data_IF_608627796553
#
_entry.id   IF_608627796553
#
_cell.length_a   1.000
_cell.length_b   1.000
_cell.length_c   1.000
_cell.angle_alpha   90.00
_cell.angle_beta   90.00
_cell.angle_gamma   90.00
#
_symmetry.space_group_name_H-M   'P 1'
#
loop_
_entity.id
_entity.type
_entity.pdbx_description
1 polymer ?
#
# COMPACT_ATOMS: atom_id res chain seq x y z
N UNK A 1 -11.07 -18.02 6.04
CA UNK A 1 -10.12 -18.32 5.14
C UNK A 1 -9.50 -17.11 4.19
N UNK A 2 -8.20 -17.47 4.67
CA UNK A 2 -7.11 -16.15 3.90
C UNK A 2 -6.80 -16.00 2.27
N UNK A 3 -6.55 -15.21 1.57
CA UNK A 3 -6.15 -14.96 0.35
C UNK A 3 -4.75 -15.83 0.41
N UNK A 4 -4.46 -16.63 -0.87
CA UNK A 4 -3.23 -17.11 -1.28
C UNK A 4 -1.96 -16.75 -1.65
N UNK A 5 -0.56 -16.64 -0.67
CA UNK A 5 0.45 -16.17 -1.34
C UNK A 5 0.84 -17.03 -2.14
N UNK A 6 1.55 -16.77 -3.45
CA UNK A 6 2.32 -17.25 -4.51
C UNK A 6 3.31 -17.13 -5.00
N UNK A 7 4.39 -17.35 -4.57
CA UNK A 7 5.94 -17.90 -4.45
C UNK A 7 6.76 -18.82 -5.65
N UNK A 8 6.41 -18.78 -6.60
CA UNK A 8 6.51 -19.73 -7.26
C UNK A 8 8.16 -20.08 -7.34
N UNK A 9 8.78 -21.51 -7.32
CA UNK A 9 10.59 -21.74 -7.40
C UNK A 9 11.02 -21.27 -8.89
N UNK A 10 10.45 -21.12 -9.95
CA UNK A 10 10.49 -20.73 -11.10
C UNK A 10 11.13 -19.66 -11.62
N UNK A 11 10.63 -18.42 -10.15
CA UNK A 11 10.89 -16.77 -9.99
C UNK A 11 11.61 -16.50 -9.05
N UNK A 12 12.37 -15.53 -9.28
CA UNK A 12 13.45 -14.95 -8.21
C UNK A 12 12.47 -15.31 -7.31
N UNK A 13 13.00 -15.16 -5.55
CA UNK A 13 12.01 -14.40 -4.44
C UNK A 13 11.84 -13.48 -4.70
N UNK A 14 10.96 -12.60 -4.03
CA UNK A 14 10.92 -11.63 -4.30
C UNK A 14 11.81 -10.70 -3.30
N UNK A 15 11.93 -9.27 -3.98
CA UNK A 15 13.05 -8.47 -3.66
C UNK A 15 12.98 -7.91 -2.72
N UNK A 16 11.80 -7.46 -1.94
CA UNK A 16 11.09 -6.96 -0.97
C UNK A 16 10.20 -7.41 -0.08
N UNK A 17 9.20 -6.70 0.54
CA UNK A 17 8.16 -6.90 1.37
C UNK A 17 6.73 -7.39 0.87
N UNK A 18 6.72 -8.32 -0.33
CA UNK A 18 5.80 -8.51 -1.37
C UNK A 18 5.28 -9.64 -1.52
N UNK A 19 4.38 -10.33 -2.18
CA UNK A 19 3.88 -11.68 -2.65
C UNK A 19 4.35 -11.50 -4.08
N UNK A 20 4.68 -12.40 -4.74
CA UNK A 20 4.67 -12.19 -6.49
C UNK A 20 3.13 -12.13 -7.45
N UNK A 21 2.63 -13.35 -6.42
CA UNK A 21 0.49 -13.26 -6.27
C UNK A 21 0.15 -13.47 -5.35
N UNK A 22 -0.96 -13.15 -5.47
CA UNK A 22 -2.58 -13.53 -4.40
C UNK A 22 -3.46 -13.91 -5.23
N UNK A 23 -4.10 -15.25 -4.59
CA UNK A 23 -5.00 -15.55 -4.86
C UNK A 23 -6.45 -15.64 -3.50
N UNK A 24 -7.36 -15.03 -4.55
CA UNK A 24 -8.40 -14.56 -3.19
C UNK A 24 -9.47 -15.35 -3.60
N UNK A 25 -10.34 -16.18 -3.12
CA UNK A 25 -11.50 -17.00 -3.43
C UNK A 25 -12.16 -15.92 -3.80
N UNK A 26 -13.35 -15.90 -4.89
CA UNK A 26 -14.64 -15.54 -5.26
C UNK A 26 -15.57 -14.66 -4.92
N UNK A 27 -16.02 -15.46 -3.69
CA UNK A 27 -16.94 -15.13 -2.51
C UNK A 27 -16.27 -14.27 -1.35
N UNK A 28 -17.19 -13.58 -0.98
CA UNK A 28 -16.37 -12.72 0.19
C UNK A 28 -16.55 -11.28 -0.47
N UNK A 29 -15.96 -10.35 0.31
CA UNK A 29 -16.14 -8.78 0.65
C UNK A 29 -14.86 -8.20 -0.06
N UNK A 30 -14.64 -7.56 -1.49
CA UNK A 30 -13.87 -7.04 -2.03
C UNK A 30 -13.90 -5.38 -1.30
N UNK A 31 -12.47 -5.02 -1.26
CA UNK A 31 -12.98 -3.49 -0.94
C UNK A 31 -11.16 -3.02 -1.66
N UNK A 32 -11.75 -1.85 -2.64
CA UNK A 32 -11.22 -1.03 -3.56
C UNK A 32 -10.65 0.17 -2.85
N UNK A 33 -9.64 0.70 -2.56
CA UNK A 33 -9.06 2.03 -1.74
C UNK A 33 -8.59 2.61 -2.93
N UNK A 34 -9.21 3.96 -2.93
CA UNK A 34 -8.78 4.78 -3.60
C UNK A 34 -7.39 5.32 -3.38
N UNK A 35 -6.52 6.03 -4.38
CA UNK A 35 -5.60 6.39 -4.02
C UNK A 35 -5.13 7.58 -2.75
N UNK A 36 -4.53 7.09 -1.77
CA UNK A 36 -4.45 7.97 -0.59
C UNK A 36 -2.76 8.65 -0.14
N UNK A 37 -2.85 10.12 -0.37
CA UNK A 37 -2.08 11.05 -0.84
C UNK A 37 -2.05 11.37 1.12
N UNK A 38 -0.88 12.22 1.51
CA UNK A 38 -0.11 12.28 2.90
C UNK A 38 -1.27 13.68 3.55
N UNK A 39 -2.27 13.53 3.26
CA UNK A 39 -3.62 14.83 4.03
C UNK A 39 -4.03 14.00 5.33
N UNK A 40 -3.55 14.92 6.24
CA UNK A 40 -4.19 14.78 7.82
C UNK A 40 -5.63 14.62 7.58
N UNK A 41 -6.15 14.50 9.00
CA UNK A 41 -7.80 14.74 9.11
C UNK A 41 -8.36 16.07 9.17
N UNK A 42 -7.31 16.76 9.47
CA UNK A 42 -8.03 18.31 8.95
C UNK A 42 -7.94 19.07 7.59
N UNK A 43 -7.29 17.81 6.36
CA UNK A 43 -7.30 18.59 5.28
C UNK A 43 -5.90 18.86 4.76
N UNK A 44 -5.11 19.11 5.86
CA UNK A 44 -3.88 19.76 5.71
C UNK A 44 -2.81 18.83 5.26
N UNK A 45 -1.98 19.05 4.18
CA UNK A 45 -0.67 18.13 4.07
C UNK A 45 0.19 17.97 4.71
N UNK A 46 0.52 16.68 5.25
CA UNK A 46 1.95 16.27 5.87
C UNK A 46 3.43 17.19 5.26
N UNK A 47 4.16 17.82 5.82
CA UNK A 47 5.28 18.29 4.89
C UNK A 47 6.36 17.16 5.11
N UNK A 48 6.88 17.00 3.90
CA UNK A 48 7.90 15.88 3.42
C UNK A 48 7.43 14.90 3.67
N UNK A 49 8.58 14.01 2.83
CA UNK A 49 8.51 12.78 2.23
C UNK A 49 7.94 11.71 3.45
N UNK A 50 8.62 11.38 4.16
CA UNK A 50 8.34 10.59 5.38
C UNK A 50 6.81 10.51 5.61
N UNK A 51 6.76 11.88 6.41
CA UNK A 51 5.29 12.18 6.88
C UNK A 51 4.39 12.37 6.29
N UNK A 52 4.31 12.72 4.92
CA UNK A 52 3.41 12.27 4.05
C UNK A 52 2.99 10.71 3.88
N UNK A 53 4.31 10.18 3.56
CA UNK A 53 3.99 8.24 3.63
C UNK A 53 3.26 7.95 4.39
N UNK A 54 3.91 8.43 5.50
CA UNK A 54 2.80 8.02 6.97
C UNK A 54 1.42 8.18 7.03
N UNK A 55 1.36 9.48 6.95
CA UNK A 55 -0.37 9.83 6.81
C UNK A 55 -1.17 9.21 5.72
N UNK A 56 -0.23 9.12 4.51
CA UNK A 56 -1.14 8.25 3.44
C UNK A 56 -1.75 7.15 3.93
N UNK A 57 -0.27 6.00 5.10
CA UNK A 57 -0.57 4.45 4.69
C UNK A 57 -1.78 4.38 6.32
N UNK A 58 -1.50 5.56 6.91
CA UNK A 58 -2.54 5.37 8.37
C UNK A 58 -3.77 5.95 7.38
N UNK A 59 -4.10 6.74 6.59
CA UNK A 59 -5.34 7.01 5.84
C UNK A 59 -5.62 5.69 5.36
N UNK A 60 -4.92 5.01 4.56
CA UNK A 60 -5.39 3.66 3.77
C UNK A 60 -5.74 2.70 5.18
N UNK A 61 -5.09 2.35 6.20
CA UNK A 61 -5.72 1.82 7.50
C UNK A 61 -7.07 1.70 7.35
N UNK A 62 -7.06 3.43 8.16
CA UNK A 62 -8.58 3.78 8.40
C UNK A 62 -9.33 3.36 7.22
N UNK A 63 -9.61 3.46 6.13
CA UNK A 63 -10.36 3.00 5.40
C UNK A 63 -10.45 1.16 5.84
N UNK A 64 -9.25 0.65 5.47
CA UNK A 64 -9.75 -1.00 6.10
C UNK A 64 -10.75 -0.87 6.74
N UNK A 65 -10.10 -0.24 8.29
CA UNK A 65 -10.70 -0.26 9.33
C UNK A 65 -12.25 0.00 9.50
N UNK A 66 -12.53 1.02 8.38
CA UNK A 66 -14.04 1.07 8.01
C UNK A 66 -14.82 -0.03 7.55
N UNK A 67 -14.32 -0.83 6.92
CA UNK A 67 -14.46 -1.83 6.16
C UNK A 67 -14.66 -2.92 7.27
N UNK A 68 -14.12 -3.05 8.14
CA UNK A 68 -14.20 -4.41 9.15
C UNK A 68 -12.46 -5.16 8.59
N UNK A 69 -11.79 -4.34 8.03
CA UNK A 69 -10.66 -5.09 7.70
C UNK A 69 -9.15 -4.44 8.14
N UNK A 70 -8.43 -5.54 7.71
CA UNK A 70 -6.92 -4.66 8.38
C UNK A 70 -5.96 -5.01 7.49
N UNK A 71 -4.17 -4.83 7.77
CA UNK A 71 -2.97 -5.18 6.73
C UNK A 71 -3.30 -6.55 6.64
N UNK A 72 -4.04 -7.54 7.37
CA UNK A 72 -3.96 -8.56 7.08
C UNK A 72 -4.86 -9.34 5.66
N UNK A 73 -5.53 -8.26 5.22
CA UNK A 73 -6.67 -8.62 4.18
C UNK A 73 -6.19 -7.73 2.61
N UNK A 74 -5.05 -7.09 2.66
CA UNK A 74 -4.74 -6.87 1.39
C UNK A 74 -4.29 -7.65 0.78
N UNK A 75 -4.93 -7.63 -0.85
CA UNK A 75 -4.31 -8.13 -1.94
C UNK A 75 -2.82 -7.53 -3.23
N UNK A 76 -3.93 -6.36 -3.20
CA UNK A 76 -2.89 -5.77 -3.69
C UNK A 76 -2.56 -4.18 -3.55
N UNK A 77 -1.39 -3.59 -3.45
CA UNK A 77 -0.82 -2.28 -3.24
C UNK A 77 -0.47 -1.90 -4.38
N UNK A 78 -0.17 -0.74 -4.89
CA UNK A 78 0.12 0.02 -5.59
C UNK A 78 0.45 1.23 -5.32
N UNK A 79 2.10 1.51 -5.52
CA UNK A 79 2.85 3.01 -4.87
C UNK A 79 3.21 3.58 -5.72
N UNK A 80 2.93 4.93 -6.07
CA UNK A 80 3.64 5.79 -6.92
C UNK A 80 4.82 6.76 -5.65
N UNK A 81 5.70 6.94 -6.49
CA UNK A 81 6.70 8.01 -5.72
C UNK A 81 7.13 9.04 -7.06
N UNK A 82 7.38 10.15 -6.97
CA UNK A 82 8.06 11.00 -7.66
C UNK A 82 8.94 11.54 -7.79
N UNK A 83 10.16 10.60 -6.81
CA UNK A 83 11.49 10.91 -6.76
C UNK A 83 12.17 9.20 -6.02
N UNK A 84 12.71 8.86 -6.67
CA UNK A 84 12.95 7.17 -6.92
C UNK A 84 14.17 7.39 -5.28
N UNK A 85 14.76 8.64 -5.05
CA UNK A 85 15.90 8.76 -3.61
C UNK A 85 14.96 8.50 -2.43
N UNK A 86 13.56 8.60 -2.26
CA UNK A 86 12.81 7.85 -1.25
C UNK A 86 12.55 6.71 -0.88
N UNK A 87 12.86 5.85 -1.90
CA UNK A 87 12.16 4.45 -1.73
C UNK A 87 13.21 4.30 -0.37
N UNK A 88 13.98 4.44 0.06
CA UNK A 88 14.48 3.67 1.04
C UNK A 88 14.18 3.94 2.45
N UNK A 89 13.43 5.06 2.72
CA UNK A 89 12.36 6.01 3.59
C UNK A 89 11.06 5.38 3.55
N UNK A 90 10.93 5.23 2.34
CA UNK A 90 8.98 4.00 2.30
C UNK A 90 9.54 3.00 3.19
N UNK A 91 10.96 2.28 2.62
CA UNK A 91 10.58 1.17 3.39
C UNK A 91 11.00 1.05 4.88
N UNK A 92 11.26 2.15 5.19
CA UNK A 92 10.81 1.90 6.67
C UNK A 92 9.49 2.28 7.23
N UNK A 93 8.76 3.46 6.55
CA UNK A 93 7.64 4.17 6.88
C UNK A 93 6.48 2.58 6.65
N UNK A 94 6.67 2.13 5.33
CA UNK A 94 5.88 0.91 4.71
C UNK A 94 5.82 -0.21 5.93
N UNK A 95 6.77 -0.46 6.33
CA UNK A 95 7.25 -1.68 7.35
C UNK A 95 6.70 -1.63 8.82
N UNK A 96 5.89 -0.34 8.71
CA UNK A 96 5.57 -0.03 10.30
C UNK A 96 3.87 -0.90 10.12
N UNK A 97 3.10 -0.37 8.76
CA UNK A 97 2.17 -0.69 8.33
C UNK A 97 1.61 -1.82 8.33
N UNK A 98 2.47 -2.55 7.14
CA UNK A 98 2.92 -4.01 6.58
C UNK A 98 2.61 -5.36 7.60
N UNK A 99 3.73 -4.97 9.02
CA UNK A 99 4.59 -5.87 9.50
C UNK A 99 4.57 -7.37 8.94
N UNK A 100 4.79 -8.34 8.67
CA UNK A 100 4.50 -9.70 8.30
C UNK A 100 3.61 -9.75 7.04
N UNK A 101 2.83 -9.04 6.56
CA UNK A 101 2.12 -8.38 5.74
C UNK A 101 2.75 -9.14 4.44
N UNK A 102 2.23 -9.72 3.05
CA UNK A 102 3.12 -9.96 1.77
C UNK A 102 1.69 -9.64 0.73
N UNK A 103 1.07 -8.60 0.69
CA UNK A 103 0.67 -8.19 -0.34
C UNK A 103 0.98 -8.37 -1.55
N UNK A 104 0.37 -8.71 -3.01
CA UNK A 104 1.13 -8.73 -4.16
C UNK A 104 1.37 -6.65 -4.68
N UNK A 105 2.66 -6.33 -4.87
CA UNK A 105 2.85 -4.90 -4.93
C UNK A 105 3.61 -4.60 -6.47
N UNK A 106 3.01 -3.61 -6.60
CA UNK A 106 3.76 -2.41 -7.42
C UNK A 106 4.52 -1.42 -7.01
N UNK A 107 5.28 -0.88 -7.31
CA UNK A 107 6.05 0.25 -7.09
C UNK A 107 6.56 1.07 -8.48
N UNK A 108 5.84 2.86 -8.80
CA UNK A 108 6.65 3.24 -9.70
C UNK A 108 7.16 4.40 -9.43
N UNK A 109 8.10 5.20 -10.12
CA UNK A 109 8.54 6.04 -10.28
C UNK A 109 7.66 7.21 -10.92
N UNK A 110 6.72 7.67 -11.01
CA UNK A 110 6.15 8.82 -11.68
C UNK A 110 6.76 10.13 -11.71
N UNK A 111 6.52 11.14 -13.34
CA UNK A 111 6.62 12.24 -13.36
C UNK A 111 6.06 12.84 -12.20
N UNK A 112 4.81 13.11 -12.08
CA UNK A 112 3.95 14.05 -11.29
C UNK A 112 2.81 13.43 -10.67
N UNK A 113 2.31 13.88 -9.43
CA UNK A 113 1.09 13.40 -9.01
C UNK A 113 -0.03 14.69 -9.35
N UNK A 114 -1.00 14.46 -8.65
CA UNK A 114 -2.17 15.91 -9.56
C UNK A 114 -2.24 16.72 -9.19
N UNK A 115 -0.72 16.79 -7.43
CA UNK A 115 -0.29 18.32 -7.28
C UNK A 115 0.67 18.18 -7.26
N UNK A 116 1.75 19.24 -7.34
CA UNK A 116 3.58 19.26 -7.13
C UNK A 116 3.91 18.95 -6.38
N UNK A 117 3.17 19.74 -4.84
CA UNK A 117 3.69 18.84 -3.80
C UNK A 117 3.58 17.88 -2.85
N UNK A 118 2.61 17.19 -3.77
CA UNK A 118 2.29 15.25 -3.41
C UNK A 118 3.55 14.72 -3.72
N UNK A 119 3.76 14.24 -3.03
CA UNK A 119 4.74 13.18 -3.35
C UNK A 119 5.15 11.74 -3.48
N UNK A 120 3.78 11.59 -2.54
CA UNK A 120 3.35 10.08 -2.07
C UNK A 120 2.33 9.56 -2.52
N UNK A 121 2.15 8.44 -3.40
CA UNK A 121 0.16 8.04 -2.94
C UNK A 121 0.55 6.37 -3.67
N UNK A 122 -0.65 6.15 -2.37
CA UNK A 122 -1.16 4.68 -1.88
C UNK A 122 -2.25 4.11 -2.46
N UNK A 123 -2.71 2.87 -3.41
CA UNK A 123 -3.55 2.25 -3.64
C UNK A 123 -3.72 1.06 -3.09
N UNK A 124 -5.26 0.15 -2.94
CA UNK A 124 -4.76 -1.20 -2.44
C UNK A 124 -6.37 -1.47 -2.79
N UNK A 125 -6.11 -2.88 -2.62
CA UNK A 125 -7.20 -4.03 -3.09
C UNK A 125 -7.08 -4.53 -1.89
N UNK A 126 -8.70 -5.16 -1.11
CA UNK A 126 -8.42 -5.69 -0.34
C UNK A 126 -9.61 -7.11 -0.01
N UNK A 127 -9.48 -7.81 0.90
CA UNK A 127 -10.56 -8.96 0.35
C UNK A 127 -10.73 -9.48 2.16
N UNK A 128 -11.89 -10.15 2.02
CA UNK A 128 -12.19 -10.94 3.63
C UNK A 128 -13.04 -12.04 3.11
N UNK A 129 -13.16 -13.17 4.09
CA UNK A 129 -13.99 -13.78 3.95
C UNK A 129 -15.62 -13.48 4.04
#
# INVERSE_FOLDING_TARGET
MNAQKINPFTTAPPAGSYSHGVVAPGSGQWLYVAGQIGLLPDGTLADGFAPQAKAAWQNLIHVLGAAGMDASHLVKVTTYLVDAQHLKELNTVRSVFLGSERPASTLVVVQALAKPEWLFEVEAVAWRA
#
